data_IF_977268895033
#
_entry.id   IF_977268895033
#
_cell.length_a   1.000
_cell.length_b   1.000
_cell.length_c   1.000
_cell.angle_alpha   90.00
_cell.angle_beta   90.00
_cell.angle_gamma   90.00
#
_symmetry.space_group_name_H-M   'P 1'
#
loop_
_entity.id
_entity.type
_entity.pdbx_description
1 polymer ?
#
# COMPACT_ATOMS: atom_id res chain seq x y z
N UNK A 1 -3.63 -8.60 7.02
CA UNK A 1 -3.23 -6.96 6.65
C UNK A 1 -4.54 -6.67 5.34
N UNK A 2 -4.32 -7.24 4.36
CA UNK A 2 -5.26 -7.37 2.91
C UNK A 2 -6.73 -7.05 3.60
N UNK A 3 -6.74 -8.45 4.45
CA UNK A 3 -8.59 -8.34 4.90
C UNK A 3 -8.71 -7.24 5.44
N UNK A 4 -7.65 -6.25 6.52
CA UNK A 4 -7.92 -5.56 7.65
C UNK A 4 -8.69 -4.44 6.56
N UNK A 5 -7.66 -3.93 5.31
CA UNK A 5 -7.52 -2.92 4.70
C UNK A 5 -8.99 -2.58 3.67
N UNK A 6 -9.54 -4.39 3.26
CA UNK A 6 -10.90 -4.49 2.96
C UNK A 6 -12.23 -4.65 4.48
N UNK A 7 -11.66 -4.50 5.42
CA UNK A 7 -12.91 -4.20 6.98
C UNK A 7 -12.69 -2.46 6.86
N UNK A 8 -11.94 -1.75 6.25
CA UNK A 8 -11.10 -0.58 7.14
C UNK A 8 -12.57 0.50 6.57
N UNK A 9 -13.25 1.41 7.23
CA UNK A 9 -14.02 2.47 6.50
C UNK A 9 -13.66 3.98 7.31
N UNK A 10 -12.65 4.59 7.55
CA UNK A 10 -12.28 5.70 8.20
C UNK A 10 -11.06 5.85 7.36
N UNK A 11 -10.21 5.75 8.17
CA UNK A 11 -8.93 5.64 7.40
C UNK A 11 -8.28 4.88 7.61
N UNK A 12 -6.74 4.38 7.38
CA UNK A 12 -5.98 3.50 7.43
C UNK A 12 -4.36 4.01 7.21
N UNK A 13 -3.58 3.98 7.84
CA UNK A 13 -2.02 4.24 8.37
C UNK A 13 -0.94 2.77 8.31
N UNK A 14 -0.16 2.85 6.85
CA UNK A 14 1.05 2.25 6.54
C UNK A 14 1.90 2.62 6.78
N UNK A 15 2.85 1.94 7.87
CA UNK A 15 4.15 2.10 8.12
C UNK A 15 4.75 0.91 7.56
N UNK A 16 5.60 0.97 6.54
CA UNK A 16 6.38 0.13 6.29
C UNK A 16 7.83 0.25 5.69
N UNK A 17 8.96 -1.02 5.87
CA UNK A 17 10.30 -0.29 5.83
C UNK A 17 10.34 -1.03 4.20
N UNK A 18 10.00 -2.00 3.49
CA UNK A 18 10.28 -2.23 2.26
C UNK A 18 8.65 -2.73 1.34
N UNK A 19 8.81 -1.92 0.38
CA UNK A 19 7.44 -2.24 -0.64
C UNK A 19 7.73 -2.33 -1.87
N UNK A 20 7.64 -4.06 -2.23
CA UNK A 20 8.36 -4.30 -3.61
C UNK A 20 7.23 -4.49 -4.81
N UNK A 21 7.91 -4.79 -6.25
CA UNK A 21 6.67 -4.89 -6.81
C UNK A 21 6.81 -6.35 -7.58
N UNK A 22 6.09 -7.01 -6.31
CA UNK A 22 6.26 -8.53 -6.47
C UNK A 22 4.74 -8.80 -6.35
N UNK A 23 4.52 -9.97 -6.12
CA UNK A 23 2.94 -10.51 -6.43
C UNK A 23 2.47 -9.73 -4.81
N UNK A 24 2.58 -10.14 -4.08
CA UNK A 24 2.63 -9.73 -2.54
C UNK A 24 2.41 -8.35 -2.70
N UNK A 25 3.44 -7.52 -3.05
CA UNK A 25 3.19 -5.84 -3.25
C UNK A 25 2.10 -5.55 -3.81
N UNK A 26 2.09 -5.96 -5.33
CA UNK A 26 0.88 -5.83 -5.59
C UNK A 26 -0.86 -6.34 -5.52
N UNK A 27 -0.54 -7.35 -4.83
CA UNK A 27 -2.06 -7.97 -4.01
C UNK A 27 -2.14 -6.65 -2.61
N UNK A 28 -1.48 -6.09 -1.93
CA UNK A 28 -1.23 -4.91 -0.84
C UNK A 28 -2.03 -3.77 -1.41
N UNK A 29 -1.14 -3.40 -3.02
CA UNK A 29 -1.57 -2.21 -3.71
C UNK A 29 -3.21 -2.02 -4.30
N UNK A 30 -3.21 -3.40 -4.62
CA UNK A 30 -4.83 -3.52 -4.65
C UNK A 30 -5.70 -3.30 -3.72
N UNK A 31 -5.88 -4.24 -2.87
CA UNK A 31 -6.36 -3.76 -1.37
C UNK A 31 -6.41 -2.32 -0.68
N UNK A 32 -5.20 -1.62 -0.86
CA UNK A 32 -4.75 0.03 -0.38
C UNK A 32 -6.09 0.44 -1.41
N UNK A 33 -5.82 0.33 -2.64
CA UNK A 33 -6.42 0.84 -4.15
C UNK A 33 -8.22 0.80 -3.60
N UNK A 34 -8.62 0.02 -3.76
CA UNK A 34 -10.11 -0.53 -3.50
C UNK A 34 -10.53 -0.02 -2.05
N UNK A 35 -9.47 0.00 -0.66
CA UNK A 35 -9.93 0.60 0.36
C UNK A 35 -10.04 2.57 0.03
N UNK A 36 -9.30 3.16 -0.76
CA UNK A 36 -9.24 4.25 -1.23
C UNK A 36 -10.57 4.70 -2.12
N UNK A 37 -10.84 3.76 -3.16
CA UNK A 37 -11.94 3.79 -3.77
C UNK A 37 -13.28 4.07 -2.73
N UNK A 38 -13.34 3.36 -2.15
CA UNK A 38 -14.90 3.70 -1.01
C UNK A 38 -14.28 4.61 0.27
N UNK A 39 -13.63 5.68 0.02
CA UNK A 39 -13.81 6.50 0.35
C UNK A 39 -12.91 6.49 1.70
N UNK A 40 -11.99 5.97 1.82
CA UNK A 40 -11.02 5.64 3.14
C UNK A 40 -9.88 6.71 3.11
N UNK A 41 -9.63 7.36 4.06
CA UNK A 41 -8.50 7.79 3.82
C UNK A 41 -7.15 7.33 4.07
N UNK A 42 -5.89 7.06 3.32
CA UNK A 42 -4.72 6.34 3.07
C UNK A 42 -3.84 7.60 3.25
N UNK A 43 -2.66 6.88 4.20
CA UNK A 43 -1.75 7.81 4.51
C UNK A 43 -0.57 6.28 4.31
N UNK A 44 0.43 6.61 3.71
CA UNK A 44 1.54 4.95 3.51
C UNK A 44 2.73 6.04 3.77
N UNK A 45 3.78 6.10 5.00
CA UNK A 45 4.50 5.68 4.76
C UNK A 45 5.88 5.05 4.76
N UNK A 46 6.66 5.22 3.79
CA UNK A 46 7.72 3.81 3.17
C UNK A 46 9.04 4.63 3.45
N UNK A 47 9.81 3.33 3.35
CA UNK A 47 11.70 3.74 3.47
C UNK A 47 11.63 4.14 1.90
N UNK A 48 12.57 4.33 1.36
CA UNK A 48 12.94 5.18 -0.02
C UNK A 48 14.09 4.48 -0.26
N UNK A 49 15.26 4.44 0.57
CA UNK A 49 16.09 2.73 0.34
C UNK A 49 15.68 1.96 -0.16
N UNK A 50 14.42 1.25 0.35
CA UNK A 50 13.90 -0.06 0.04
C UNK A 50 12.79 0.26 -0.87
N UNK A 51 12.78 1.29 -1.84
CA UNK A 51 11.97 1.80 -3.01
C UNK A 51 12.45 1.16 -4.09
N UNK A 52 13.20 -0.06 -4.15
CA UNK A 52 13.99 -0.52 -5.41
C UNK A 52 12.81 -0.38 -6.92
N UNK A 53 12.58 0.53 -7.46
CA UNK A 53 12.19 0.61 -9.11
C UNK A 53 13.08 0.89 -9.67
N UNK A 54 14.19 0.77 -10.24
CA UNK A 54 15.03 1.79 -10.91
C UNK A 54 14.16 2.67 -11.94
N UNK A 55 14.01 3.78 -12.21
CA UNK A 55 13.12 4.57 -13.23
C UNK A 55 14.61 4.62 -14.26
N UNK A 56 13.98 3.27 -15.07
CA UNK A 56 14.82 3.77 -16.25
C UNK A 56 14.23 4.99 -17.38
N UNK A 57 15.53 5.70 -17.12
CA UNK A 57 15.38 7.38 -18.12
C UNK A 57 15.39 6.68 -19.44
#
# INVERSE_FOLDING_TARGET
MVEELGKARKSVEIFMYVWRADQTGHRVGEAVLAAAERGVKIRIIKDIGASCARRSR
#
